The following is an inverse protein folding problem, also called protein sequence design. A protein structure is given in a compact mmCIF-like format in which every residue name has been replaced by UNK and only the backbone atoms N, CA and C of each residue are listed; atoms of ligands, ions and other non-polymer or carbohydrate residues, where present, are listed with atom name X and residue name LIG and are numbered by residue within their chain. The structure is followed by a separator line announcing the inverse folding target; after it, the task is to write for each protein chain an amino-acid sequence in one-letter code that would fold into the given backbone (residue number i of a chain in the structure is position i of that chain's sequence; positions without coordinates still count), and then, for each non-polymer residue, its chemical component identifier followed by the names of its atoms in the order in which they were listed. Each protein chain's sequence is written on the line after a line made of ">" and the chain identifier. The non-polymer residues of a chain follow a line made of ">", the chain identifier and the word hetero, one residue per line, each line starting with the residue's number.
data_IF_561219023171
#
_entry.id   IF_561219023171
#
_cell.length_a   1.000
_cell.length_b   1.000
_cell.length_c   1.000
_cell.angle_alpha   90.00
_cell.angle_beta   90.00
_cell.angle_gamma   90.00
#
_symmetry.space_group_name_H-M   'P 1'
#
loop_
_entity.id
_entity.type
_entity.pdbx_description
1 polymer ?
#
# COMPACT_ATOMS: atom_id res chain seq x y z
N UNK A 1 11.44 8.94 -11.50
CA UNK A 1 10.06 7.95 -11.07
C UNK A 1 9.74 8.47 -9.70
N UNK A 2 7.85 8.01 -9.77
CA UNK A 2 7.31 8.56 -8.37
C UNK A 2 6.53 7.52 -8.43
N UNK A 3 6.51 6.39 -7.72
CA UNK A 3 5.92 5.36 -7.17
C UNK A 3 4.90 5.62 -6.39
N UNK A 4 3.41 5.14 -7.05
CA UNK A 4 2.43 5.13 -5.90
C UNK A 4 2.79 4.13 -4.26
N UNK A 5 1.80 3.83 -3.73
CA UNK A 5 2.35 2.96 -2.51
C UNK A 5 2.78 1.44 -3.07
N UNK A 6 4.07 1.21 -2.85
CA UNK A 6 5.16 0.17 -3.40
C UNK A 6 4.82 -0.56 -1.85
N UNK A 7 4.38 -1.67 -2.22
CA UNK A 7 3.84 -2.81 -1.30
C UNK A 7 4.72 -4.37 -1.27
N UNK A 8 4.47 -5.06 -0.48
CA UNK A 8 5.52 -6.60 -0.88
C UNK A 8 6.71 -6.79 0.67
N UNK A 9 7.30 -8.03 0.47
CA UNK A 9 7.95 -8.42 1.19
C UNK A 9 8.89 -7.37 1.89
N UNK A 10 8.65 -7.13 3.89
CA UNK A 10 9.61 -6.23 4.28
C UNK A 10 9.01 -4.84 4.13
N UNK A 11 7.68 -4.75 3.54
CA UNK A 11 6.88 -3.72 4.36
C UNK A 11 5.80 -3.73 5.61
N UNK A 12 6.79 -2.75 6.57
CA UNK A 12 5.71 -2.61 7.53
C UNK A 12 4.68 -2.34 7.92
N UNK A 13 4.61 -1.58 6.90
CA UNK A 13 2.81 -0.78 6.93
C UNK A 13 1.86 -1.45 6.56
N UNK A 14 1.92 -1.90 5.22
CA UNK A 14 0.91 -3.13 5.17
C UNK A 14 1.19 -4.40 5.98
N UNK A 15 2.07 -5.01 6.96
CA UNK A 15 1.72 -5.30 7.72
C UNK A 15 0.69 -5.97 9.05
N UNK A 16 0.93 -4.38 9.13
CA UNK A 16 -0.56 -3.75 10.24
C UNK A 16 -1.62 -4.40 9.77
N UNK A 17 -2.03 -4.74 8.35
CA UNK A 17 -3.77 -5.07 7.61
C UNK A 17 -3.31 -6.47 7.88
N UNK A 18 -2.30 -7.08 7.69
CA UNK A 18 -2.48 -8.45 7.83
C UNK A 18 -2.10 -9.12 9.58
N UNK A 19 -2.05 -8.57 10.03
CA UNK A 19 -1.95 -8.65 11.57
C UNK A 19 -3.88 -8.19 12.03
N UNK A 20 -4.15 -7.36 11.43
CA UNK A 20 -5.92 -7.20 11.64
C UNK A 20 -6.77 -8.54 11.07
N UNK A 21 -6.23 -9.17 10.03
CA UNK A 21 -7.04 -10.52 9.34
C UNK A 21 -6.39 -11.30 10.81
N UNK A 22 -5.38 -11.32 11.47
CA UNK A 22 -5.36 -12.33 12.33
C UNK A 22 -6.22 -12.12 13.42
N UNK A 23 -7.10 -10.86 13.68
CA UNK A 23 -7.97 -10.64 14.95
C UNK A 23 -9.46 -10.47 14.16
N UNK A 24 -9.21 -10.84 12.16
CA UNK A 24 -10.74 -10.79 11.99
C UNK A 24 -11.10 -9.68 12.12
N UNK A 25 -10.62 -8.50 11.75
CA UNK A 25 -11.46 -7.35 11.54
C UNK A 25 -10.57 -6.67 10.82
N UNK A 26 -11.78 -5.31 10.37
CA UNK A 26 -10.68 -4.36 9.64
C UNK A 26 -11.25 -2.97 9.59
N UNK A 27 -10.77 -1.78 10.30
CA UNK A 27 -11.63 -0.37 10.05
C UNK A 27 -11.32 0.20 8.62
N UNK A 28 -12.67 0.60 8.63
CA UNK A 28 -12.56 1.88 6.93
C UNK A 28 -13.12 2.82 7.40
N UNK A 29 -12.10 3.56 7.16
CA UNK A 29 -12.57 4.90 6.79
C UNK A 29 -13.34 4.86 5.67
N UNK A 30 -13.95 6.06 5.61
CA UNK A 30 -14.94 6.21 4.27
C UNK A 30 -15.46 5.12 3.99
N UNK A 31 -16.22 3.96 4.47
CA UNK A 31 -16.23 2.99 3.53
C UNK A 31 -15.15 2.08 3.29
N UNK A 32 -14.12 2.71 3.04
CA UNK A 32 -13.12 1.48 2.42
C UNK A 32 -13.32 2.00 0.95
N UNK A 33 -13.62 3.35 0.47
CA UNK A 33 -14.13 3.30 -1.25
C UNK A 33 -12.88 4.10 -1.80
N UNK A 34 -12.04 4.62 -1.15
CA UNK A 34 -10.78 5.69 -1.47
C UNK A 34 -10.17 4.76 -2.83
N UNK A 35 -9.92 5.62 -3.55
CA UNK A 35 -9.12 4.69 -4.39
C UNK A 35 -7.45 5.14 -4.48
N UNK A 36 -7.04 3.61 -4.63
CA UNK A 36 -5.37 3.90 -4.62
C UNK A 36 -4.63 2.87 -5.58
N UNK A 37 -3.56 3.70 -6.17
CA UNK A 37 -2.82 2.75 -7.31
C UNK A 37 -1.27 2.33 -6.54
N UNK A 38 -1.45 1.13 -6.50
CA UNK A 38 -0.18 0.30 -6.05
C UNK A 38 0.86 0.00 -7.02
N UNK A 39 2.12 -0.45 -6.30
CA UNK A 39 2.83 -1.68 -7.38
C UNK A 39 3.63 -2.50 -6.18
N UNK A 40 3.73 -3.93 -6.69
CA UNK A 40 4.84 -4.87 -5.77
C UNK A 40 5.84 -4.12 -5.90
N UNK A 41 6.72 -4.55 -4.80
CA UNK A 41 8.36 -4.19 -4.70
C UNK A 41 8.90 -4.67 -5.96
N UNK A 42 8.96 -5.45 -6.57
CA UNK A 42 9.85 -5.90 -7.41
C UNK A 42 9.55 -5.32 -8.79
N UNK A 43 8.30 -5.26 -9.29
CA UNK A 43 7.51 -4.66 -10.29
C UNK A 43 8.30 -2.70 -10.19
N UNK A 44 8.67 -2.18 -9.04
CA UNK A 44 9.22 -1.18 -8.92
C UNK A 44 10.51 -1.15 -9.05
N UNK A 45 11.16 -2.05 -8.74
CA UNK A 45 12.59 -2.69 -8.43
C UNK A 45 13.03 -2.85 -10.31
N UNK A 46 12.16 -3.06 -11.11
CA UNK A 46 12.53 -3.47 -12.50
C UNK A 46 12.22 -2.21 -13.26
N UNK A 47 10.83 -1.66 -12.99
CA UNK A 47 10.75 0.11 -13.78
C UNK A 47 11.96 0.79 -13.19
N UNK A 48 12.44 1.41 -11.88
CA UNK A 48 14.02 1.66 -11.88
C UNK A 48 14.95 1.39 -12.61
N UNK A 49 15.13 0.30 -12.70
CA UNK A 49 16.38 -0.50 -13.70
C UNK A 49 16.35 0.10 -14.85
N UNK A 50 15.24 -0.10 -15.29
CA UNK A 50 14.42 -0.04 -17.44
C UNK A 50 14.63 1.29 -17.44
N UNK A 51 14.26 2.12 -16.56
CA UNK A 51 14.69 3.72 -16.29
C UNK A 51 15.95 3.97 -16.51
N UNK A 52 17.34 3.56 -15.55
CA UNK A 52 18.15 3.83 -15.22
C UNK A 52 19.23 3.16 -16.68
N UNK A 53 18.66 2.29 -16.85
CA UNK A 53 19.05 1.73 -18.48
C UNK A 53 18.61 2.46 -19.57
N UNK A 54 17.72 2.56 -19.88
CA UNK A 54 16.90 3.54 -21.02
C UNK A 54 17.93 4.25 -21.66
N UNK A 55 17.94 3.72 -23.31
CA UNK A 55 18.79 4.17 -23.98
C UNK A 55 18.04 5.65 -25.11
N UNK A 56 17.13 5.18 -24.55
CA UNK A 56 15.96 6.85 -25.20
C UNK A 56 16.46 8.12 -23.63
N UNK A 57 15.99 8.99 -24.91
CA UNK A 57 16.35 10.18 -23.86
C UNK A 57 15.45 10.82 -23.40
N UNK A 58 15.23 10.05 -21.91
CA UNK A 58 14.02 10.05 -20.93
C UNK A 58 14.50 11.44 -19.80
N UNK A 59 15.84 12.71 -20.09
CA UNK A 59 16.11 13.56 -19.35
C UNK A 59 14.43 14.07 -19.01
N UNK A 60 14.87 14.56 -17.69
CA UNK A 60 13.55 15.44 -17.21
C UNK A 60 11.89 14.72 -17.14
N UNK A 61 11.94 13.48 -17.80
CA UNK A 61 11.04 12.79 -17.48
C UNK A 61 10.10 12.34 -16.26
N UNK A 62 9.13 12.50 -16.07
CA UNK A 62 8.36 12.16 -14.79
C UNK A 62 7.57 10.74 -15.29
N UNK A 63 7.44 9.66 -14.30
CA UNK A 63 6.79 8.62 -14.53
C UNK A 63 6.59 7.86 -13.24
N UNK A 64 5.39 7.06 -13.37
CA UNK A 64 4.47 7.18 -12.01
C UNK A 64 4.14 4.99 -12.57
N UNK A 65 5.39 4.57 -12.28
CA UNK A 65 5.36 3.01 -12.02
C UNK A 65 4.20 2.13 -11.49
N UNK A 66 2.42 2.16 -11.77
CA UNK A 66 2.22 1.48 -11.24
C UNK A 66 1.71 -0.16 -11.85
N UNK A 67 0.03 -0.77 -10.84
CA UNK A 67 0.19 -2.25 -11.53
C UNK A 67 -1.02 -2.31 -12.97
N UNK A 68 -1.69 -1.36 -13.21
CA UNK A 68 -2.39 -0.99 -14.30
C UNK A 68 -4.10 -1.06 -13.52
N UNK A 69 -4.24 -1.28 -12.67
CA UNK A 69 -5.27 -1.35 -11.26
C UNK A 69 -5.68 -0.35 -10.88
N UNK A 70 -6.69 0.33 -10.58
CA UNK A 70 -7.37 1.20 -9.68
C UNK A 70 -7.81 0.41 -8.78
N UNK A 71 -7.66 0.34 -7.23
CA UNK A 71 -8.17 -0.48 -6.33
C UNK A 71 -8.54 0.50 -5.49
N UNK A 72 -9.48 -0.33 -4.57
CA UNK A 72 -10.16 0.44 -3.87
C UNK A 72 -9.63 0.16 -1.78
N UNK A 73 -9.67 0.08 -1.01
CA UNK A 73 -9.45 -0.25 0.49
C UNK A 73 -9.61 -1.46 0.32
N UNK A 74 -11.20 -1.76 -0.22
CA UNK A 74 -12.11 -2.61 0.10
C UNK A 74 -11.62 -4.14 -0.89
N UNK A 75 -11.20 -4.04 -2.25
CA UNK A 75 -10.18 -4.62 -2.62
C UNK A 75 -8.69 -5.44 -2.73
N UNK A 76 -8.20 -4.20 -2.10
CA UNK A 76 -6.63 -4.72 -1.19
C UNK A 76 -6.93 -5.42 0.01
N UNK A 77 -8.13 -5.11 0.94
CA UNK A 77 -8.59 -6.30 2.02
C UNK A 77 -8.87 -7.38 1.60
N UNK A 78 -9.50 -7.78 0.57
CA UNK A 78 -10.94 -8.23 0.02
C UNK A 78 -9.11 -9.49 -0.25
N UNK A 79 -7.78 -9.07 -1.59
CA UNK A 79 -6.83 -9.43 -1.50
C UNK A 79 -5.84 -9.99 0.03
N UNK A 80 -5.92 -9.36 1.11
CA UNK A 80 -5.65 -9.90 1.99
C UNK A 80 -6.02 -11.32 3.14
N UNK A 81 -7.58 -11.16 2.51
CA UNK A 81 -8.65 -11.97 3.36
C UNK A 81 -8.43 -13.92 2.75
N UNK A 82 -7.83 -13.00 0.88
CA UNK A 82 -7.53 -14.70 -0.09
C UNK A 82 -6.03 -15.64 0.60
N UNK A 83 -5.16 -14.11 0.82
CA UNK A 83 -3.76 -14.59 0.66
C UNK A 83 -3.69 -15.06 2.21
N UNK A 84 -4.52 -14.49 3.76
CA UNK A 84 -4.69 -14.81 4.42
C UNK A 84 -5.66 -16.25 4.97
N UNK A 85 -6.58 -16.73 4.19
CA UNK A 85 -7.49 -17.45 4.06
C UNK A 85 -8.16 -17.30 5.57
N UNK A 86 -8.60 -15.90 5.79
CA UNK A 86 -8.92 -15.32 6.83
C UNK A 86 -9.99 -14.28 6.47
N UNK A 87 -11.44 -14.44 6.75
CA UNK A 87 -12.31 -13.49 6.65
C UNK A 87 -12.28 -12.60 7.16
N UNK A 88 -12.28 -10.73 7.37
CA UNK A 88 -12.63 -10.23 8.18
C UNK A 88 -14.10 -9.48 8.45
N UNK A 89 -14.24 -8.81 9.77
CA UNK A 89 -15.25 -8.15 9.76
C UNK A 89 -15.16 -6.71 9.82
N UNK A 90 -15.51 -6.03 8.32
CA UNK A 90 -15.16 -4.90 8.34
C UNK A 90 -16.04 -3.91 8.96
N UNK A 91 -15.55 -2.88 9.66
CA UNK A 91 -16.22 -1.99 10.64
C UNK A 91 -15.64 -0.52 9.94
N UNK A 92 -17.13 -0.07 9.57
CA UNK A 92 -17.27 1.45 9.17
C UNK A 92 -16.71 2.21 10.49
N UNK A 93 -15.80 3.27 10.44
CA UNK A 93 -15.11 3.69 11.72
C UNK A 93 -15.05 5.14 10.89
N UNK A 94 -15.94 5.95 11.72
CA UNK A 94 -15.93 7.14 11.77
C UNK A 94 -14.35 8.03 11.60
N UNK A 95 -14.18 9.26 11.14
CA UNK A 95 -12.74 9.53 10.99
C UNK A 95 -12.53 10.18 12.25
N UNK A 96 -13.54 10.38 12.82
CA UNK A 96 -13.14 10.88 14.71
C UNK A 96 -12.13 10.28 15.23
N UNK A 97 -12.50 8.67 15.23
CA UNK A 97 -11.81 7.94 16.02
C UNK A 97 -10.43 7.44 15.28
N UNK A 98 -10.34 7.48 14.19
CA UNK A 98 -8.96 7.89 13.53
C UNK A 98 -8.25 8.70 14.09
N UNK A 99 -9.06 10.01 14.32
CA UNK A 99 -7.89 11.01 14.85
C UNK A 99 -7.52 10.52 16.39
N UNK A 100 -8.52 10.11 17.08
CA UNK A 100 -8.37 10.09 18.49
C UNK A 100 -7.04 8.57 18.50
N UNK A 101 -7.10 7.66 17.56
CA UNK A 101 -6.14 7.03 17.97
C UNK A 101 -5.22 7.22 17.28
N UNK A 102 -4.95 8.45 16.09
CA UNK A 102 -3.71 9.15 16.23
C UNK A 102 -2.86 10.22 16.87
N UNK A 103 -3.65 11.13 17.65
CA UNK A 103 -3.56 11.38 18.92
C UNK A 103 -2.57 10.65 20.32
N UNK A 104 -3.36 9.72 20.06
CA UNK A 104 -2.87 8.84 21.65
C UNK A 104 -1.78 8.35 21.01
N UNK A 105 -1.20 7.67 19.88
CA UNK A 105 -0.49 7.08 19.22
C UNK A 105 0.92 8.48 19.29
N UNK A 106 0.19 9.72 19.10
CA UNK A 106 1.45 10.63 18.74
C UNK A 106 2.27 11.18 20.21
N UNK A 107 0.75 10.70 21.67
CA UNK A 107 1.06 11.34 22.54
C UNK A 107 1.99 10.11 23.38
N UNK A 108 2.04 9.25 23.18
CA UNK A 108 2.60 7.53 23.12
C UNK A 108 4.30 7.53 22.84
N UNK A 109 4.36 8.04 21.57
CA UNK A 109 5.61 8.68 21.35
C UNK A 109 6.40 9.72 21.60
N UNK A 110 5.80 10.58 22.08
CA UNK A 110 6.87 12.01 22.57
C UNK A 110 6.98 11.20 23.85
N UNK A 111 5.99 10.56 24.99
CA UNK A 111 6.23 9.99 25.91
C UNK A 111 7.32 9.05 26.12
N UNK A 112 7.41 7.77 24.90
CA UNK A 112 8.49 7.00 24.91
C UNK A 112 9.90 7.73 24.22
N UNK A 113 9.82 8.54 23.55
CA UNK A 113 10.74 8.92 22.39
C UNK A 113 10.55 7.78 21.54
N UNK A 114 9.83 7.49 21.03
CA UNK A 114 10.18 6.42 19.34
C UNK A 114 8.88 6.84 18.13
N UNK A 115 9.74 7.10 17.54
CA UNK A 115 8.98 7.28 16.01
C UNK A 115 7.82 6.48 16.06
N UNK A 116 6.54 7.04 15.79
CA UNK A 116 5.13 6.40 15.43
C UNK A 116 4.92 6.59 14.23
N UNK A 117 3.94 5.82 13.12
CA UNK A 117 3.96 5.79 12.10
C UNK A 117 2.44 6.05 11.93
N UNK A 118 1.72 5.87 13.04
CA UNK A 118 0.05 6.06 12.96
C UNK A 118 0.21 7.40 13.27
N UNK A 119 0.29 8.94 12.81
CA UNK A 119 -0.19 10.19 13.16
C UNK A 119 -0.99 10.42 12.46
N UNK A 120 -1.95 12.20 13.01
CA UNK A 120 -2.96 12.54 12.29
C UNK A 120 -2.51 13.06 11.06
N UNK A 121 -1.51 13.57 10.79
CA UNK A 121 -0.83 13.51 9.10
C UNK A 121 -0.96 12.25 8.34
N UNK A 122 -0.74 11.19 8.76
CA UNK A 122 -1.39 10.15 8.37
C UNK A 122 -2.75 9.64 8.25
N UNK A 123 -3.59 9.96 8.63
CA UNK A 123 -5.23 10.01 8.72
C UNK A 123 -5.50 10.75 7.72
N UNK A 124 -4.94 12.00 7.71
CA UNK A 124 -5.60 12.84 6.74
C UNK A 124 -5.21 12.23 5.25
N UNK A 125 -3.66 12.25 4.94
CA UNK A 125 -3.32 11.22 3.86
C UNK A 125 -4.31 10.13 3.53
N UNK A 126 -4.47 9.42 4.66
CA UNK A 126 -5.47 8.28 4.25
C UNK A 126 -7.14 8.36 4.02
N UNK A 127 -7.20 9.56 4.52
CA UNK A 127 -9.16 10.40 4.04
C UNK A 127 -9.52 10.56 2.76
N UNK A 128 -7.85 11.05 1.99
CA UNK A 128 -8.25 11.64 0.77
C UNK A 128 -9.02 10.50 -0.14
N UNK A 129 -9.83 11.19 -1.07
CA UNK A 129 -10.64 10.35 -2.16
C UNK A 129 -9.85 9.36 -2.84
N UNK A 130 -8.81 9.86 -3.18
CA UNK A 130 -7.57 8.88 -4.65
C UNK A 130 -6.46 9.39 -4.16
N UNK A 131 -6.06 8.35 -4.14
CA UNK A 131 -4.01 8.31 -4.77
C UNK A 131 -4.29 7.76 -5.79
N UNK A 132 -4.45 8.05 -7.41
CA UNK A 132 -4.17 7.28 -8.46
C UNK A 132 -2.97 8.28 -9.04
N UNK A 133 -2.38 7.15 -9.87
CA UNK A 133 -1.78 7.82 -10.60
C UNK A 133 -1.65 6.72 -12.43
N UNK A 134 -1.22 6.42 -13.60
CA UNK A 134 -0.94 6.14 -14.26
C UNK A 134 0.53 5.43 -15.21
N UNK A 135 0.60 4.22 -15.54
CA UNK A 135 1.84 3.96 -16.03
C UNK A 135 2.27 4.12 -17.65
N UNK A 136 0.99 5.03 -18.11
CA UNK A 136 1.27 4.84 -19.71
C UNK A 136 1.97 5.42 -20.19
N UNK A 137 2.90 6.75 -20.40
CA UNK A 137 3.79 7.37 -20.31
C UNK A 137 4.82 6.20 -20.40
N UNK A 138 5.16 5.74 -18.96
CA UNK A 138 6.53 4.21 -18.67
C UNK A 138 6.42 3.17 -19.73
N UNK A 139 5.08 2.75 -19.88
CA UNK A 139 4.59 1.92 -21.01
C UNK A 139 4.92 2.34 -22.46
N UNK A 140 4.33 3.43 -22.89
CA UNK A 140 4.87 3.89 -24.42
C UNK A 140 6.64 3.91 -24.65
N UNK A 141 6.71 4.79 -23.37
CA UNK A 141 8.14 5.31 -24.02
C UNK A 141 9.18 4.12 -23.65
N UNK A 142 8.79 3.11 -22.32
CA UNK A 142 9.95 2.18 -22.64
C UNK A 142 9.40 0.92 -22.59
N UNK A 143 8.24 0.42 -22.67
CA UNK A 143 7.78 -0.74 -22.78
C UNK A 143 7.65 -1.76 -21.82
N UNK A 144 7.51 -0.92 -20.35
CA UNK A 144 7.29 -1.17 -19.09
C UNK A 144 5.78 -1.94 -19.01
N UNK A 145 5.85 -2.99 -18.23
CA UNK A 145 4.87 -3.64 -17.71
C UNK A 145 5.27 -4.70 -16.47
N UNK A 146 3.93 -4.43 -15.71
CA UNK A 146 3.62 -5.02 -14.10
C UNK A 146 3.68 -6.33 -14.42
N UNK A 147 3.76 -7.17 -14.03
CA UNK A 147 3.80 -8.76 -13.62
C UNK A 147 3.19 -9.11 -12.39
N UNK A 148 3.08 -8.15 -11.10
CA UNK A 148 2.04 -8.93 -10.06
C UNK A 148 1.44 -7.78 -9.31
N UNK A 149 -0.19 -8.28 -9.92
CA UNK A 149 -1.02 -7.66 -8.99
C UNK A 149 -1.17 -7.73 -7.89
N UNK A 150 -2.31 -7.31 -7.68
CA UNK A 150 -2.16 -7.13 -5.45
C UNK A 150 -2.74 -8.16 -5.41
N UNK A 151 -3.91 -9.23 -6.13
CA UNK A 151 -4.07 -9.96 -5.26
C UNK A 151 -2.72 -11.18 -5.43
N UNK A 152 -1.90 -11.55 -6.36
CA UNK A 152 -0.59 -12.11 -6.44
C UNK A 152 0.53 -11.69 -5.41
N UNK A 153 0.06 -10.82 -5.22
CA UNK A 153 1.43 -9.67 -4.58
C UNK A 153 0.94 -9.94 -2.75
N UNK A 154 -0.23 -9.76 -2.56
CA UNK A 154 -0.95 -9.93 -1.15
C UNK A 154 -0.42 -11.45 -0.52
N UNK A 155 -0.74 -12.78 -1.85
CA UNK A 155 -0.15 -13.70 -1.64
C UNK A 155 1.32 -13.68 -0.99
N UNK A 156 2.28 -13.51 -1.94
CA UNK A 156 3.72 -13.46 -1.32
C UNK A 156 4.18 -13.04 -0.30
N UNK A 157 3.50 -11.72 -0.51
CA UNK A 157 3.94 -10.94 0.86
C UNK A 157 3.19 -11.82 1.89
N UNK A 158 2.31 -12.04 2.34
CA UNK A 158 1.97 -13.27 2.99
C UNK A 158 2.59 -13.94 3.68
N UNK A 159 2.81 -15.11 2.33
CA UNK A 159 3.99 -16.12 2.59
C UNK A 159 5.26 -15.61 2.90
N UNK A 160 6.13 -14.46 2.73
CA UNK A 160 7.05 -13.84 3.60
C UNK A 160 7.17 -13.31 4.59
N UNK A 161 5.92 -12.73 4.79
CA UNK A 161 5.84 -12.53 6.25
C UNK A 161 5.80 -13.83 7.37
N UNK A 162 5.27 -15.32 7.08
CA UNK A 162 4.90 -16.15 7.82
C UNK A 162 6.25 -16.99 7.94
N UNK A 163 7.34 -17.19 6.62
CA UNK A 163 8.12 -17.36 6.82
C UNK A 163 9.92 -16.74 7.70
N UNK A 164 9.69 -15.24 7.52
CA UNK A 164 9.91 -14.22 8.30
C UNK A 164 10.02 -14.15 9.75
N UNK A 165 8.90 -15.22 10.29
CA UNK A 165 8.37 -15.10 11.29
C UNK A 165 7.70 -13.19 11.87
N UNK A 166 7.20 -12.90 10.93
CA UNK A 166 6.66 -11.25 11.18
C UNK A 166 4.86 -11.61 11.71
N UNK A 167 4.53 -12.71 11.38
CA UNK A 167 2.86 -13.46 11.59
C UNK A 167 2.96 -14.22 12.08
#
# INVERSE_FOLDING_TARGET
>A
LCPPAIYGPRDAALLTFFQLARYRFAPLLNGGHNRISMIYATDAARATLLAATAEADIGGCIYYPEDGTVYTWLDVLAAIEAATKRKMLLLPTPRFAYDLAALGSEAFGAITRRPVVFTREKVREMAQPAWVCSADDLRRDLGWRPEVQVHEGARLTNDWYEQAGWL
#
